data_IF_238707318170
#
_entry.id   IF_238707318170
#
_cell.length_a   1.000
_cell.length_b   1.000
_cell.length_c   1.000
_cell.angle_alpha   90.00
_cell.angle_beta   90.00
_cell.angle_gamma   90.00
#
_symmetry.space_group_name_H-M   'P 1'
#
loop_
_entity.id
_entity.type
_entity.pdbx_description
1 polymer ?
#
# COMPACT_ATOMS: atom_id res chain seq x y z
N UNK A 1 -0.25 48.93 2.16
CA UNK A 1 -1.24 48.37 1.59
C UNK A 1 -0.78 47.21 1.83
N UNK A 2 -1.04 46.09 2.70
CA UNK A 2 -0.25 44.94 3.16
C UNK A 2 -1.08 43.63 1.40
N UNK A 3 -0.48 43.30 0.92
CA UNK A 3 -0.79 42.25 -0.35
C UNK A 3 -0.77 41.07 0.66
N UNK A 4 -1.72 40.53 1.04
CA UNK A 4 -1.13 38.66 1.47
C UNK A 4 -2.17 37.97 0.32
N UNK A 5 -0.92 37.39 -0.58
CA UNK A 5 -1.54 36.65 -1.67
C UNK A 5 -1.73 35.37 -1.03
N UNK A 6 -3.09 34.94 -0.93
CA UNK A 6 -3.13 33.37 -0.23
C UNK A 6 -2.93 32.43 -1.49
N UNK A 7 -1.44 31.79 -1.58
CA UNK A 7 -1.67 30.72 -2.32
C UNK A 7 -2.43 29.14 -2.20
N UNK A 8 -3.51 29.27 -1.96
CA UNK A 8 -4.22 28.54 -2.51
C UNK A 8 -3.45 26.77 -2.54
N UNK A 9 -3.49 25.92 -1.49
CA UNK A 9 -2.74 24.50 -1.67
C UNK A 9 -3.85 24.07 -1.88
N UNK A 10 -4.44 23.61 -3.08
CA UNK A 10 -5.37 22.89 -3.51
C UNK A 10 -4.43 21.41 -3.94
N UNK A 11 -4.08 21.08 -2.66
CA UNK A 11 -3.45 19.14 -3.22
C UNK A 11 -5.41 18.71 -3.39
N UNK A 12 -6.01 18.89 -4.32
CA UNK A 12 -7.22 18.08 -4.23
C UNK A 12 -7.17 17.85 -5.78
N UNK A 13 -6.58 16.84 -6.24
CA UNK A 13 -6.32 16.05 -7.33
C UNK A 13 -5.86 14.86 -7.58
N UNK A 14 -6.72 13.87 -7.69
CA UNK A 14 -7.18 12.59 -8.08
C UNK A 14 -8.96 11.84 -7.29
N UNK A 15 -9.90 12.57 -7.39
CA UNK A 15 -11.16 12.28 -7.39
C UNK A 15 -11.34 12.31 -8.87
N UNK A 16 -10.77 11.95 -9.50
CA UNK A 16 -10.95 11.43 -11.15
C UNK A 16 -12.39 10.46 -10.86
N UNK A 17 -13.63 10.84 -11.87
CA UNK A 17 -14.40 10.04 -11.89
C UNK A 17 -13.68 8.45 -11.97
N UNK A 18 -14.53 7.69 -10.74
CA UNK A 18 -13.93 6.47 -10.62
C UNK A 18 -14.39 5.46 -11.84
N UNK A 19 -13.36 5.37 -12.82
CA UNK A 19 -13.62 4.32 -13.46
C UNK A 19 -14.42 3.48 -12.95
N UNK A 20 -15.19 2.53 -13.49
CA UNK A 20 -15.79 1.81 -12.91
C UNK A 20 -14.92 0.29 -12.74
N UNK A 21 -15.19 -0.19 -11.86
CA UNK A 21 -13.93 -1.18 -11.50
C UNK A 21 -14.33 -2.83 -11.91
N UNK A 22 -13.45 -3.13 -12.97
CA UNK A 22 -14.06 -4.24 -13.50
C UNK A 22 -13.66 -6.03 -12.74
N UNK A 23 -12.64 -5.95 -11.80
CA UNK A 23 -11.97 -6.90 -11.61
C UNK A 23 -12.18 -7.37 -9.80
N UNK A 24 -12.23 -8.60 -9.35
CA UNK A 24 -12.92 -8.43 -8.11
C UNK A 24 -11.72 -8.06 -6.99
N UNK A 25 -12.09 -7.55 -5.86
CA UNK A 25 -11.05 -7.13 -4.76
C UNK A 25 -10.83 -8.67 -3.98
N UNK A 26 -9.60 -9.09 -4.04
CA UNK A 26 -9.19 -10.19 -3.64
C UNK A 26 -8.95 -10.53 -1.97
N UNK A 27 -9.74 -11.50 -1.29
CA UNK A 27 -10.07 -11.76 -0.13
C UNK A 27 -8.62 -12.24 0.86
N UNK A 28 -7.44 -12.38 0.01
CA UNK A 28 -5.76 -12.33 0.43
C UNK A 28 -5.25 -12.16 -0.46
N UNK A 29 -4.14 -11.13 0.36
CA UNK A 29 -2.64 -10.67 -0.11
C UNK A 29 -1.30 -11.55 0.00
N UNK A 30 -1.26 -12.46 -1.18
CA UNK A 30 -0.28 -13.12 -0.89
C UNK A 30 -0.20 -14.51 -0.09
N UNK A 31 -1.58 -14.53 0.24
CA UNK A 31 -1.43 -15.89 1.57
C UNK A 31 -2.00 -15.40 2.73
N UNK A 32 -2.25 -13.92 3.34
CA UNK A 32 -2.89 -13.12 3.85
C UNK A 32 -4.37 -12.61 4.03
N UNK A 33 -4.98 -13.19 4.61
CA UNK A 33 -6.71 -13.07 4.76
C UNK A 33 -6.29 -11.46 4.85
N UNK A 34 -7.51 -10.96 4.50
CA UNK A 34 -7.50 -9.47 4.74
C UNK A 34 -9.37 -8.72 3.87
N UNK A 35 -9.72 -8.36 5.00
CA UNK A 35 -11.22 -7.80 4.66
C UNK A 35 -11.17 -6.99 3.20
N UNK A 36 -12.05 -7.27 2.11
CA UNK A 36 -12.24 -7.19 0.95
C UNK A 36 -12.69 -5.47 1.04
N UNK A 37 -13.70 -5.45 1.75
CA UNK A 37 -14.09 -3.55 2.26
C UNK A 37 -12.73 -2.91 2.34
N UNK A 38 -12.40 -2.95 3.04
CA UNK A 38 -11.15 -2.28 3.52
C UNK A 38 -9.81 -2.14 2.66
N UNK A 39 -9.98 -2.90 1.61
CA UNK A 39 -9.23 -2.91 0.33
C UNK A 39 -9.69 -1.99 -0.67
N UNK A 40 -10.92 -2.23 -0.39
CA UNK A 40 -11.89 -1.63 -1.78
C UNK A 40 -11.61 -0.15 -1.82
N UNK A 41 -11.46 0.69 -0.51
CA UNK A 41 -11.20 2.16 -0.46
C UNK A 41 -9.38 2.36 -1.13
N UNK A 42 -8.25 1.62 -1.41
CA UNK A 42 -7.35 1.59 -1.59
C UNK A 42 -7.11 1.35 -3.23
N UNK A 43 -8.54 0.59 -3.95
CA UNK A 43 -8.22 0.17 -5.03
C UNK A 43 -8.87 1.09 -6.22
N UNK A 44 -7.97 1.62 -6.99
CA UNK A 44 -8.69 2.60 -8.37
C UNK A 44 -9.52 1.66 -9.17
N UNK A 45 -10.27 2.58 -10.24
CA UNK A 45 -11.01 1.78 -11.05
C UNK A 45 -10.16 0.98 -11.97
N UNK A 46 -10.47 0.16 -13.04
CA UNK A 46 -9.59 -0.55 -13.85
C UNK A 46 -10.27 -2.03 -14.21
N UNK A 47 -9.84 -2.15 -15.15
CA UNK A 47 -10.57 -3.93 -15.61
C UNK A 47 -9.45 -4.75 -15.94
N UNK A 48 -8.49 -4.52 -14.93
CA UNK A 48 -7.64 -5.98 -14.36
C UNK A 48 -6.81 -5.67 -13.09
N UNK A 49 -6.85 -6.72 -12.65
CA UNK A 49 -6.19 -6.45 -11.24
C UNK A 49 -4.96 -7.78 -11.21
N UNK A 50 -3.37 -7.58 -10.94
CA UNK A 50 -2.66 -8.59 -10.81
C UNK A 50 -1.56 -8.53 -8.85
N UNK A 51 -1.70 -9.73 -8.38
CA UNK A 51 -1.27 -10.27 -7.24
C UNK A 51 0.26 -10.78 -6.89
N UNK A 52 1.20 -10.18 -7.07
CA UNK A 52 2.68 -10.53 -7.09
C UNK A 52 3.38 -10.53 -5.87
N UNK A 53 3.78 -11.85 -5.56
CA UNK A 53 4.94 -11.88 -4.13
C UNK A 53 6.34 -11.87 -5.10
N UNK A 54 7.41 -11.10 -4.27
CA UNK A 54 8.39 -10.75 -4.27
C UNK A 54 9.31 -10.86 -2.80
N UNK A 55 10.43 -11.14 -2.96
CA UNK A 55 11.39 -11.16 -1.53
C UNK A 55 12.29 -10.23 -1.99
N UNK A 56 12.59 -8.43 -2.24
CA UNK A 56 13.46 -7.49 -2.41
C UNK A 56 14.30 -7.57 -1.76
N UNK A 57 14.64 -7.61 -0.51
CA UNK A 57 15.62 -8.14 0.54
C UNK A 57 15.24 -9.77 1.11
N UNK A 58 16.74 -9.79 1.62
CA UNK A 58 16.52 -11.23 2.25
C UNK A 58 15.71 -11.06 4.08
N UNK A 59 14.82 -9.80 4.01
CA UNK A 59 14.39 -9.99 5.00
C UNK A 59 12.75 -9.57 5.41
N UNK A 60 12.49 -9.17 4.26
CA UNK A 60 11.54 -8.87 3.87
C UNK A 60 10.65 -9.50 3.02
N UNK A 61 9.13 -9.93 2.84
CA UNK A 61 8.22 -10.77 1.52
C UNK A 61 7.10 -8.89 1.30
N UNK A 62 6.77 -9.65 -0.21
CA UNK A 62 6.46 -8.44 -0.50
C UNK A 62 5.15 -8.23 -1.19
N UNK A 63 4.22 -8.18 -1.39
CA UNK A 63 3.19 -8.74 -2.07
C UNK A 63 2.36 -7.09 -2.78
N UNK A 64 2.71 -7.04 -4.21
CA UNK A 64 2.26 -6.08 -5.04
C UNK A 64 1.08 -6.14 -5.37
N UNK A 65 0.74 -5.10 -5.40
CA UNK A 65 -0.97 -5.41 -6.13
C UNK A 65 -0.95 -4.18 -7.02
N UNK A 66 -1.21 -5.08 -8.41
CA UNK A 66 -1.21 -4.33 -9.42
C UNK A 66 -2.27 -3.95 -10.20
N UNK A 67 -2.93 -2.44 -10.40
CA UNK A 67 -4.32 -2.44 -11.30
C UNK A 67 -4.07 -1.63 -12.75
N UNK A 68 -4.11 -2.13 -13.86
CA UNK A 68 -3.58 -1.63 -15.15
C UNK A 68 -2.03 -1.49 -15.36
N UNK A 69 -1.43 -2.24 -14.53
CA UNK A 69 0.34 -2.09 -14.60
C UNK A 69 0.58 -1.35 -13.60
N UNK A 70 0.14 -0.38 -13.13
CA UNK A 70 0.07 0.24 -12.01
C UNK A 70 0.27 -0.28 -10.52
N UNK A 71 1.29 0.10 -9.66
CA UNK A 71 1.13 -0.61 -8.46
C UNK A 71 0.55 0.75 -7.74
N UNK A 72 -1.42 0.03 -6.93
CA UNK A 72 -1.84 0.66 -6.32
C UNK A 72 -1.31 0.57 -4.75
N UNK A 73 -1.09 -0.80 -4.83
CA UNK A 73 -1.13 -1.54 -3.12
C UNK A 73 -0.16 -2.23 -3.28
N UNK A 74 1.01 -2.00 -2.18
CA UNK A 74 1.93 -2.74 -1.42
C UNK A 74 2.34 -2.97 -0.10
N UNK A 75 1.78 -4.19 0.14
CA UNK A 75 2.11 -4.81 1.38
C UNK A 75 3.17 -5.19 1.89
N UNK A 76 4.22 -5.13 2.94
CA UNK A 76 5.48 -5.60 3.39
C UNK A 76 5.33 -5.91 4.35
N UNK A 77 5.57 -7.70 4.49
CA UNK A 77 5.87 -7.99 5.51
C UNK A 77 7.11 -8.65 6.34
N UNK A 78 7.41 -8.67 7.47
CA UNK A 78 9.18 -8.64 7.76
C UNK A 78 8.86 -10.48 7.53
N UNK A 79 9.83 -10.84 7.55
CA UNK A 79 10.20 -12.43 7.66
C UNK A 79 11.01 -12.46 8.91
N UNK A 80 10.53 -12.48 9.98
CA UNK A 80 10.93 -13.15 11.39
C UNK A 80 11.98 -14.05 11.17
N UNK A 81 12.51 -14.82 10.20
CA UNK A 81 13.46 -16.29 9.84
C UNK A 81 14.43 -15.08 9.47
N UNK A 82 14.77 -13.87 9.46
CA UNK A 82 16.20 -13.01 9.33
C UNK A 82 16.18 -12.65 10.56
N UNK A 83 16.98 -13.59 11.17
CA UNK A 83 17.71 -13.51 12.69
C UNK A 83 18.45 -12.39 12.89
N UNK A 84 18.55 -11.75 14.12
CA UNK A 84 19.03 -10.59 14.53
C UNK A 84 20.09 -10.63 14.60
N UNK A 85 20.75 -9.89 13.61
CA UNK A 85 22.05 -9.01 13.56
C UNK A 85 21.69 -7.78 14.11
N UNK A 86 21.54 -7.65 15.56
CA UNK A 86 22.71 -6.49 15.93
C UNK A 86 21.28 -5.12 16.19
N UNK A 87 20.37 -5.24 17.57
CA UNK A 87 20.89 -3.79 18.96
C UNK A 87 20.30 -4.56 19.77
N UNK A 88 21.60 -4.58 20.41
CA UNK A 88 21.62 -4.54 22.33
C UNK A 88 21.14 -2.91 22.74
N UNK A 89 20.34 -3.15 23.29
CA UNK A 89 19.60 -2.43 24.28
C UNK A 89 18.84 -1.53 23.72
N UNK A 90 17.54 -1.20 24.34
CA UNK A 90 16.73 0.04 25.00
C UNK A 90 14.98 -0.55 25.37
N UNK A 91 15.87 -1.55 26.88
CA UNK A 91 14.25 -1.49 27.42
C UNK A 91 14.41 -1.02 28.81
N UNK A 92 14.86 0.18 29.08
CA UNK A 92 14.76 0.98 30.41
C UNK A 92 12.96 1.39 30.48
N UNK A 93 12.02 1.19 31.03
CA UNK A 93 11.24 1.74 31.55
C UNK A 93 11.45 0.89 33.58
N UNK A 94 11.66 2.05 33.92
CA UNK A 94 11.29 2.28 35.20
C UNK A 94 11.50 3.55 35.70
#
# INVERSE_FOLDING_TARGET
>A
MLATVLTASSCSGGGGEEEARKYTVPEALCGVPVNPELLDAFLPGGDSLSVKASAPNGGTKRCDVTVEGDVSLRQTRDDEEADHGLHPGAREFR
#
